data_IF_817474826047
#
_entry.id   IF_817474826047
#
_cell.length_a   1.000
_cell.length_b   1.000
_cell.length_c   1.000
_cell.angle_alpha   90.00
_cell.angle_beta   90.00
_cell.angle_gamma   90.00
#
_symmetry.space_group_name_H-M   'P 1'
#
loop_
_entity.id
_entity.type
_entity.pdbx_description
1 polymer ?
#
# COMPACT_ATOMS: atom_id res chain seq x y z
N UNK A 1 25.12 10.34 -15.62
CA UNK A 1 23.56 10.89 -15.75
C UNK A 1 22.60 10.09 -14.73
N UNK A 2 22.65 9.77 -13.87
CA UNK A 2 21.61 9.04 -13.14
C UNK A 2 20.30 9.67 -13.50
N UNK A 3 19.74 8.17 -13.74
CA UNK A 3 18.18 8.85 -14.28
C UNK A 3 16.86 8.86 -13.47
N UNK A 4 16.56 10.30 -13.33
CA UNK A 4 15.60 9.99 -12.40
C UNK A 4 14.56 10.34 -12.84
N UNK A 5 13.42 9.70 -12.16
CA UNK A 5 12.09 9.43 -12.51
C UNK A 5 11.09 10.59 -12.20
N UNK A 6 10.28 11.03 -12.74
CA UNK A 6 9.05 12.49 -11.78
C UNK A 6 7.64 11.21 -11.58
N UNK A 7 7.92 11.10 -9.92
CA UNK A 7 6.67 10.57 -9.39
C UNK A 7 5.43 10.78 -9.87
N UNK A 8 4.31 10.24 -10.28
CA UNK A 8 3.37 10.48 -10.54
C UNK A 8 2.04 11.28 -9.37
N UNK A 9 2.38 11.16 -8.35
CA UNK A 9 1.69 11.59 -7.35
C UNK A 9 2.31 12.93 -6.71
N UNK A 10 3.48 12.80 -6.72
CA UNK A 10 4.15 14.12 -5.40
C UNK A 10 4.62 15.01 -6.57
N UNK A 11 5.06 14.57 -7.91
CA UNK A 11 5.61 14.92 -9.07
C UNK A 11 7.52 15.35 -8.98
N UNK A 12 7.49 14.98 -7.76
CA UNK A 12 9.13 14.98 -7.13
C UNK A 12 9.87 13.93 -8.11
N UNK A 13 11.31 14.21 -8.44
CA UNK A 13 12.20 13.97 -9.56
C UNK A 13 12.83 12.61 -8.39
N UNK A 14 12.65 11.52 -8.75
CA UNK A 14 13.03 10.46 -7.66
C UNK A 14 14.40 9.30 -8.51
N UNK A 15 15.11 9.11 -7.84
CA UNK A 15 16.45 8.13 -8.73
C UNK A 15 15.66 6.45 -8.68
N UNK A 16 15.21 6.65 -10.06
CA UNK A 16 15.10 5.22 -10.94
C UNK A 16 15.57 3.90 -9.71
N UNK A 17 16.73 3.48 -9.55
CA UNK A 17 17.12 2.65 -8.41
C UNK A 17 16.57 2.77 -7.06
N UNK A 18 15.69 3.95 -6.72
CA UNK A 18 15.36 4.30 -5.47
C UNK A 18 13.81 3.64 -5.51
N UNK A 19 12.83 3.70 -6.89
CA UNK A 19 12.02 3.32 -6.87
C UNK A 19 11.91 2.09 -6.94
N UNK A 20 10.91 1.46 -6.46
CA UNK A 20 10.84 -0.40 -6.77
C UNK A 20 10.65 -0.76 -7.85
N UNK A 21 10.33 -1.77 -8.12
CA UNK A 21 10.13 -2.80 -9.63
C UNK A 21 8.62 -2.54 -9.47
N UNK A 22 7.69 -3.02 -8.15
CA UNK A 22 6.58 -3.01 -8.13
C UNK A 22 6.03 -2.73 -7.21
N UNK A 23 4.85 -2.83 -6.86
CA UNK A 23 4.14 -1.79 -5.93
C UNK A 23 3.67 -3.09 -5.10
N UNK A 24 3.57 -4.69 -5.83
CA UNK A 24 2.53 -5.67 -5.50
C UNK A 24 3.46 -6.78 -6.17
N UNK A 25 3.97 -7.95 -5.53
CA UNK A 25 4.34 -9.03 -6.15
C UNK A 25 3.24 -9.58 -7.69
N UNK A 26 2.24 -9.26 -7.48
CA UNK A 26 1.21 -9.52 -8.84
C UNK A 26 1.22 -8.26 -9.42
N UNK A 27 1.50 -7.32 -9.24
CA UNK A 27 1.84 -5.94 -10.13
C UNK A 27 2.99 -6.62 -11.33
N UNK A 28 2.37 -6.36 -12.62
CA UNK A 28 3.08 -6.93 -13.67
C UNK A 28 3.54 -5.24 -14.29
N UNK A 29 3.34 -4.53 -13.73
CA UNK A 29 3.48 -2.86 -14.40
C UNK A 29 4.68 -2.30 -13.54
N UNK A 30 5.69 -1.37 -14.18
CA UNK A 30 6.78 -0.30 -13.29
C UNK A 30 6.34 0.41 -12.66
N UNK A 31 6.44 0.34 -11.52
CA UNK A 31 6.40 1.54 -10.34
C UNK A 31 6.59 3.13 -10.59
N UNK A 32 5.65 4.01 -10.91
CA UNK A 32 5.96 5.27 -10.99
C UNK A 32 5.86 6.19 -9.80
N UNK A 33 5.99 5.80 -9.14
CA UNK A 33 5.14 6.02 -7.29
C UNK A 33 6.38 5.82 -6.45
N UNK A 34 6.36 7.03 -5.63
CA UNK A 34 7.82 7.16 -5.00
C UNK A 34 7.04 6.21 -3.72
N UNK A 35 8.09 5.73 -2.78
CA UNK A 35 7.88 5.02 -1.62
C UNK A 35 6.78 5.35 -0.56
N UNK A 36 7.34 6.81 -0.25
CA UNK A 36 6.48 7.63 0.41
C UNK A 36 5.07 7.75 0.19
N UNK A 37 5.03 8.10 -0.97
CA UNK A 37 3.29 8.21 -1.71
C UNK A 37 3.10 6.96 -1.64
N UNK A 38 3.45 5.57 -1.78
CA UNK A 38 3.01 4.62 -1.74
C UNK A 38 2.39 4.25 -0.27
N UNK A 39 3.21 4.64 1.00
CA UNK A 39 2.56 4.59 1.74
C UNK A 39 1.08 5.12 2.68
N UNK A 40 1.69 6.76 2.06
CA UNK A 40 0.56 7.78 2.56
C UNK A 40 -1.06 7.20 1.59
N UNK A 41 -0.45 5.95 0.24
CA UNK A 41 -2.13 5.56 -0.12
C UNK A 41 -2.57 4.66 0.61
N UNK A 42 -1.31 3.35 1.20
CA UNK A 42 -2.20 2.69 2.08
C UNK A 42 -2.65 3.28 3.31
N UNK A 43 -1.97 4.26 3.47
CA UNK A 43 -2.68 5.27 5.30
C UNK A 43 -3.90 5.45 4.85
N UNK A 44 -4.14 6.23 3.70
CA UNK A 44 -5.69 6.90 3.61
C UNK A 44 -6.58 6.07 2.93
N UNK A 45 -6.36 4.76 2.45
CA UNK A 45 -6.95 3.71 2.32
C UNK A 45 -7.29 2.94 3.42
N UNK A 46 -6.79 3.00 3.78
CA UNK A 46 -6.88 2.02 5.30
C UNK A 46 -8.17 3.16 6.48
N UNK A 47 -7.71 4.55 6.41
CA UNK A 47 -8.52 5.41 7.42
C UNK A 47 -9.88 5.47 6.49
N UNK A 48 -10.16 5.10 4.95
CA UNK A 48 -11.37 5.50 4.53
C UNK A 48 -12.03 4.19 3.85
N UNK A 49 -11.39 3.08 3.49
CA UNK A 49 -12.28 2.23 3.36
C UNK A 49 -11.94 0.61 3.77
N UNK A 50 -10.96 0.59 4.73
CA UNK A 50 -10.39 -0.17 5.01
C UNK A 50 -9.33 -1.18 4.90
N UNK A 51 -8.57 -2.82 4.98
CA UNK A 51 -7.36 -3.42 4.81
C UNK A 51 -8.15 -3.97 3.73
N UNK A 52 -9.60 -4.49 3.54
CA UNK A 52 -9.93 -5.11 2.40
C UNK A 52 -9.96 -4.52 1.00
N UNK A 53 -10.22 -3.32 1.05
CA UNK A 53 -9.85 -2.15 0.21
C UNK A 53 -8.58 -1.94 -0.68
N UNK A 54 -7.31 -2.57 0.10
CA UNK A 54 -6.04 -2.19 -0.37
C UNK A 54 -5.50 -2.69 -1.89
N UNK A 55 -6.09 -1.69 -2.81
CA UNK A 55 -5.53 -2.06 -4.13
C UNK A 55 -4.70 -1.35 -4.58
N UNK A 56 -3.44 -1.85 -5.87
CA UNK A 56 -2.75 -0.65 -6.42
C UNK A 56 -3.57 0.16 -7.55
N UNK A 57 -3.40 1.30 -7.64
CA UNK A 57 -3.79 2.53 -7.77
C UNK A 57 -3.48 2.51 -9.82
N UNK A 58 -2.59 1.73 -9.96
CA UNK A 58 -2.15 1.57 -11.04
C UNK A 58 -2.98 0.41 -12.01
N UNK A 59 -2.94 -0.73 -11.41
CA UNK A 59 -3.60 -1.75 -11.62
C UNK A 59 -4.72 -2.66 -11.23
N UNK A 60 -5.28 -1.95 -10.21
CA UNK A 60 -6.32 -2.22 -9.26
C UNK A 60 -5.76 -4.08 -8.59
N UNK A 61 -5.16 -4.25 -8.34
CA UNK A 61 -4.38 -5.82 -7.88
C UNK A 61 -4.19 -5.09 -6.34
N UNK A 62 -4.95 -6.54 -5.86
CA UNK A 62 -4.70 -6.24 -4.33
C UNK A 62 -3.19 -6.53 -3.48
N UNK A 63 -3.05 -5.83 -2.47
CA UNK A 63 -2.03 -5.62 -1.88
C UNK A 63 -2.01 -7.17 -0.80
N UNK A 64 -0.85 -7.60 -1.00
CA UNK A 64 -0.83 -8.58 0.47
C UNK A 64 -0.06 -8.16 1.70
N UNK A 65 -0.63 -8.12 2.50
CA UNK A 65 0.05 -8.04 3.92
C UNK A 65 1.49 -7.78 3.71
N UNK A 66 2.33 -8.78 3.46
CA UNK A 66 3.77 -8.31 3.16
C UNK A 66 4.07 -7.25 1.95
N UNK A 67 3.43 -6.80 1.11
CA UNK A 67 3.75 -5.74 0.38
C UNK A 67 3.49 -4.49 1.37
N UNK A 68 2.09 -4.62 2.06
CA UNK A 68 2.09 -3.34 3.32
C UNK A 68 3.21 -3.28 3.62
N UNK A 69 4.01 -4.24 4.40
CA UNK A 69 4.72 -4.25 5.51
C UNK A 69 6.27 -3.90 5.17
N UNK A 70 6.32 -4.07 3.65
CA UNK A 70 7.84 -3.67 3.25
C UNK A 70 7.60 -1.84 2.60
N UNK A 71 6.26 -1.35 2.39
CA UNK A 71 5.98 -0.53 1.62
C UNK A 71 5.78 0.50 2.75
N UNK A 72 4.41 -0.05 3.70
CA UNK A 72 4.33 0.76 5.34
C UNK A 72 5.07 1.13 5.99
N UNK A 73 4.93 2.36 6.66
CA UNK A 73 5.87 2.18 7.57
C UNK A 73 5.17 1.58 9.35
N UNK A 74 5.88 1.55 10.32
CA UNK A 74 5.58 0.70 11.41
C UNK A 74 4.10 1.06 12.10
N UNK A 75 3.78 2.81 11.82
CA UNK A 75 2.40 2.98 12.53
C UNK A 75 1.27 2.74 11.40
N UNK A 76 1.86 2.82 10.25
CA UNK A 76 0.56 2.64 9.36
C UNK A 76 0.32 0.76 9.27
N UNK A 77 1.66 0.37 9.37
CA UNK A 77 1.53 -1.52 9.20
C UNK A 77 0.55 -1.81 10.65
N UNK A 78 1.04 -1.46 11.79
CA UNK A 78 0.20 -1.42 12.70
C UNK A 78 -1.40 -1.09 12.79
N UNK A 79 -1.90 -0.04 12.04
CA UNK A 79 -3.09 0.49 11.88
C UNK A 79 -3.91 -0.87 11.06
N UNK A 80 -2.94 -1.37 9.81
CA UNK A 80 -3.23 -2.40 9.20
C UNK A 80 -3.34 -3.70 9.95
N UNK A 81 -3.27 -3.81 10.50
CA UNK A 81 -3.34 -5.19 11.64
C UNK A 81 -3.95 -5.63 12.27
N UNK A 82 -4.69 -3.98 13.36
CA UNK A 82 -5.79 -3.98 13.86
C UNK A 82 -6.86 -4.06 13.16
N UNK A 83 -7.02 -3.54 11.90
CA UNK A 83 -8.14 -3.60 11.04
C UNK A 83 -8.51 -5.05 10.12
N UNK A 84 -7.26 -6.20 9.92
CA UNK A 84 -7.40 -7.65 9.68
C UNK A 84 -7.53 -7.97 10.80
N UNK A 85 -7.30 -7.91 12.57
CA UNK A 85 -7.67 -8.32 13.50
C UNK A 85 -9.00 -8.05 13.64
N UNK A 86 -9.55 -6.84 13.46
CA UNK A 86 -11.02 -6.52 13.68
C UNK A 86 -11.79 -7.25 12.80
N UNK A 87 -11.90 -7.07 11.50
CA UNK A 87 -12.27 -8.15 10.38
C UNK A 87 -12.40 -9.74 10.45
N UNK A 88 -11.04 -10.15 10.72
CA UNK A 88 -11.06 -11.03 11.37
C UNK A 88 -12.35 -11.65 12.61
N UNK A 89 -12.09 -10.69 13.63
CA UNK A 89 -13.30 -11.17 14.66
C UNK A 89 -14.51 -10.45 13.87
N UNK A 90 -14.75 -9.88 13.96
CA UNK A 90 -16.39 -9.62 12.95
C UNK A 90 -16.80 -10.32 12.26
N UNK A 91 -16.27 -11.04 11.11
CA UNK A 91 -16.51 -12.36 10.33
C UNK A 91 -16.90 -13.27 11.18
N UNK A 92 -17.62 -13.70 11.95
CA UNK A 92 -17.89 -14.48 13.02
C UNK A 92 -19.37 -14.10 13.04
N UNK A 93 -19.80 -14.74 12.42
CA UNK A 93 -21.86 -14.51 12.56
C UNK A 93 -22.38 -14.68 14.33
N UNK A 94 -21.49 -15.33 14.98
CA UNK A 94 -21.71 -15.94 16.36
C UNK A 94 -21.15 -14.26 17.52
N UNK A 95 -20.89 -13.85 17.25
CA UNK A 95 -20.06 -12.70 17.79
C UNK A 95 -21.38 -11.42 18.01
N UNK A 96 -22.14 -11.71 19.07
CA UNK A 96 -23.40 -10.39 19.56
C UNK A 96 -22.44 -9.87 20.53
N UNK A 97 -22.67 -8.31 20.47
CA UNK A 97 -22.23 -7.08 21.23
C UNK A 97 -22.94 -7.34 22.49
#
# INVERSE_FOLDING_TARGET
PEATISCVICTNDVPRASLPSSITAACSHPSQICRPCIASWISSRLKSSGHDSLICPQCSEQLDDIDVRVFATSEIYEQYENLVLRTSLSGNPEFRW
#
